data_IF_561046316644
#
_entry.id   IF_561046316644
#
_cell.length_a   1.000
_cell.length_b   1.000
_cell.length_c   1.000
_cell.angle_alpha   90.00
_cell.angle_beta   90.00
_cell.angle_gamma   90.00
#
_symmetry.space_group_name_H-M   'P 1'
#
loop_
_entity.id
_entity.type
_entity.pdbx_description
1 polymer ?
#
# COMPACT_ATOMS: atom_id res chain seq x y z
N UNK A 1 16.61 5.62 12.86
CA UNK A 1 15.66 5.01 13.44
C UNK A 1 14.24 6.06 13.54
N UNK A 2 13.93 5.79 11.91
CA UNK A 2 12.64 6.22 11.61
C UNK A 2 12.77 5.85 10.29
N UNK A 3 12.97 5.02 9.61
CA UNK A 3 13.47 4.63 8.09
C UNK A 3 12.25 4.58 7.25
N UNK A 4 10.99 4.04 7.88
CA UNK A 4 10.43 3.43 6.95
C UNK A 4 8.79 2.89 8.07
N UNK A 5 7.80 3.10 7.83
CA UNK A 5 6.85 1.92 8.51
C UNK A 5 6.16 1.55 7.57
N UNK A 6 5.20 -0.11 8.17
CA UNK A 6 4.10 -0.48 7.20
C UNK A 6 3.76 -1.22 8.21
N UNK A 7 2.38 -0.84 8.26
CA UNK A 7 1.16 -1.84 9.20
C UNK A 7 -0.18 -2.06 7.99
N UNK A 8 -0.55 -3.32 8.82
CA UNK A 8 -1.57 -3.80 8.71
C UNK A 8 -2.44 -3.54 9.45
N UNK A 9 -3.61 -2.97 9.48
CA UNK A 9 -4.96 -3.74 10.51
C UNK A 9 -5.94 -3.63 10.08
N UNK A 10 -6.92 -4.76 10.86
CA UNK A 10 -8.27 -5.04 10.57
C UNK A 10 -9.26 -4.46 11.34
N UNK A 11 -10.27 -4.29 11.06
CA UNK A 11 -11.88 -3.35 11.22
C UNK A 11 -12.71 -4.52 11.19
N UNK A 12 -13.45 -5.38 11.70
CA UNK A 12 -14.15 -6.51 11.42
C UNK A 12 -13.91 -7.41 10.39
N UNK A 13 -14.33 -7.19 9.11
CA UNK A 13 -13.95 -7.88 7.74
C UNK A 13 -13.13 -7.25 6.67
N UNK A 14 -12.56 -5.80 6.98
CA UNK A 14 -11.78 -4.89 6.36
C UNK A 14 -10.65 -4.87 6.74
N UNK A 15 -9.56 -5.09 5.79
CA UNK A 15 -8.22 -4.69 6.37
C UNK A 15 -7.44 -3.20 5.57
N UNK A 16 -6.87 -2.09 6.54
CA UNK A 16 -6.39 -1.37 6.08
C UNK A 16 -4.18 -1.11 5.99
N UNK A 17 -4.03 -1.21 5.14
CA UNK A 17 -3.06 -1.20 5.15
C UNK A 17 -2.51 0.17 5.06
N UNK A 18 -1.46 0.63 5.37
CA UNK A 18 -0.67 1.94 5.14
C UNK A 18 0.99 2.21 5.55
N UNK A 19 1.89 2.56 4.57
CA UNK A 19 2.94 2.70 4.25
C UNK A 19 3.31 3.99 4.27
N UNK A 20 4.77 4.45 4.67
CA UNK A 20 5.22 5.98 4.73
C UNK A 20 7.11 5.53 4.91
N UNK A 21 7.81 6.25 4.04
CA UNK A 21 9.42 6.18 4.19
C UNK A 21 9.81 7.72 4.52
N UNK A 22 11.06 7.66 4.75
CA UNK A 22 11.77 8.92 4.89
C UNK A 22 12.15 9.78 3.53
N UNK A 23 13.20 10.43 3.38
CA UNK A 23 13.39 10.85 2.22
C UNK A 23 14.28 9.90 1.18
N UNK A 24 14.47 9.03 1.33
CA UNK A 24 14.82 7.74 0.54
C UNK A 24 13.55 6.86 -0.30
N UNK A 25 13.63 6.98 -1.28
CA UNK A 25 12.60 6.32 -2.12
C UNK A 25 12.70 4.23 -1.43
N UNK A 26 11.74 3.49 -1.58
CA UNK A 26 11.50 2.21 -1.00
C UNK A 26 10.85 1.55 -1.73
N UNK A 27 10.84 0.35 -2.17
CA UNK A 27 10.01 -0.85 -2.86
C UNK A 27 9.85 -1.55 -1.93
N UNK A 28 8.52 -2.19 -1.53
CA UNK A 28 8.11 -3.57 -0.78
C UNK A 28 7.34 -4.60 -1.39
N UNK A 29 7.00 -5.64 -1.11
CA UNK A 29 6.05 -6.42 -1.27
C UNK A 29 5.32 -6.69 -0.14
N UNK A 30 3.95 -6.26 -0.77
CA UNK A 30 3.28 -6.68 0.64
C UNK A 30 2.27 -8.25 0.18
N UNK A 31 2.48 -9.10 1.09
CA UNK A 31 2.10 -10.10 1.09
C UNK A 31 0.61 -10.59 1.72
N UNK A 32 -0.32 -10.97 0.86
CA UNK A 32 -1.84 -10.53 1.24
C UNK A 32 -1.96 -12.18 2.00
N UNK A 33 -1.44 -13.12 2.36
CA UNK A 33 -1.32 -14.20 3.03
C UNK A 33 -1.96 -14.48 4.09
N UNK A 34 -2.39 -13.67 4.87
CA UNK A 34 -2.81 -13.28 6.25
C UNK A 34 -4.96 -13.19 5.80
N UNK A 35 -5.38 -13.07 4.69
CA UNK A 35 -6.48 -12.58 3.72
C UNK A 35 -6.97 -14.06 4.02
N UNK A 36 -8.34 -14.60 4.01
CA UNK A 36 -8.94 -15.78 4.44
C UNK A 36 -9.03 -16.12 2.96
N UNK A 37 -10.11 -17.24 2.70
CA UNK A 37 -10.26 -17.51 1.41
C UNK A 37 -10.73 -16.71 0.61
N UNK A 38 -10.88 -16.64 -0.80
CA UNK A 38 -12.13 -15.67 -1.09
C UNK A 38 -11.35 -14.89 -2.60
N UNK A 39 -11.98 -14.04 -2.82
CA UNK A 39 -11.81 -12.94 -3.87
C UNK A 39 -12.15 -11.45 -3.19
N UNK A 40 -11.17 -10.63 -2.54
CA UNK A 40 -11.14 -9.52 -2.40
C UNK A 40 -11.04 -8.45 -2.85
N UNK A 41 -11.48 -6.73 -2.94
CA UNK A 41 -11.68 -5.54 -3.13
C UNK A 41 -10.28 -4.96 -3.02
N UNK A 42 -9.26 -4.72 -3.45
CA UNK A 42 -8.06 -3.54 -2.90
C UNK A 42 -8.66 -2.39 -3.60
N UNK A 43 -9.16 -1.39 -2.78
CA UNK A 43 -8.66 0.36 -3.22
C UNK A 43 -7.33 0.61 -2.63
N UNK A 44 -6.56 1.56 -3.57
CA UNK A 44 -5.59 1.68 -3.08
C UNK A 44 -5.34 3.40 -3.73
N UNK A 45 -4.80 3.81 -2.76
CA UNK A 45 -3.65 5.19 -2.94
C UNK A 45 -2.27 5.24 -2.90
N UNK A 46 -1.29 5.55 -4.38
CA UNK A 46 -0.11 5.52 -4.15
C UNK A 46 0.60 6.74 -4.53
N UNK A 47 1.97 7.16 -4.56
CA UNK A 47 2.50 7.90 -4.75
C UNK A 47 2.39 7.76 -6.29
N UNK A 48 2.45 8.91 -7.52
CA UNK A 48 2.09 9.33 -8.74
C UNK A 48 3.80 9.14 -9.47
N UNK A 49 4.03 9.01 -10.71
CA UNK A 49 5.27 8.68 -11.00
C UNK A 49 6.08 9.98 -10.91
N UNK A 50 5.59 11.39 -10.73
CA UNK A 50 6.00 12.25 -10.42
C UNK A 50 6.28 12.97 -8.88
N UNK A 51 6.19 12.06 -8.04
CA UNK A 51 5.80 12.26 -6.32
C UNK A 51 6.92 12.50 -6.13
N UNK A 52 8.31 12.11 -6.32
CA UNK A 52 9.62 12.63 -6.06
C UNK A 52 10.25 14.45 -6.26
N UNK A 53 9.03 14.46 -6.75
CA UNK A 53 9.29 16.52 -7.54
C UNK A 53 7.77 17.24 -7.37
N UNK A 54 6.62 16.35 -7.21
CA UNK A 54 5.22 17.16 -7.18
C UNK A 54 4.65 16.13 -5.93
N UNK A 55 4.53 16.44 -4.54
CA UNK A 55 3.55 16.02 -3.70
C UNK A 55 2.42 15.58 -3.59
N UNK A 56 1.96 16.21 -4.52
CA UNK A 56 0.47 16.17 -4.79
C UNK A 56 0.10 14.86 -6.24
N UNK A 57 1.18 14.13 -6.72
CA UNK A 57 0.80 13.60 -8.08
C UNK A 57 0.66 12.18 -7.25
N UNK A 58 -0.44 11.80 -7.22
CA UNK A 58 -1.04 10.43 -6.82
C UNK A 58 -2.07 9.44 -7.25
N UNK A 59 -1.85 8.39 -7.44
CA UNK A 59 -2.83 7.34 -7.90
C UNK A 59 -3.65 6.57 -7.03
N UNK A 60 -5.09 6.59 -7.87
CA UNK A 60 -5.97 5.81 -7.36
C UNK A 60 -6.27 4.00 -8.06
N UNK A 61 -6.11 3.76 -7.58
CA UNK A 61 -6.70 1.71 -8.00
C UNK A 61 -7.28 1.14 -7.62
N UNK A 62 -7.81 0.51 -8.11
CA UNK A 62 -9.16 -1.07 -7.55
C UNK A 62 -8.79 -2.16 -8.33
N UNK A 63 -8.45 -3.43 -7.46
CA UNK A 63 -7.26 -4.29 -7.86
C UNK A 63 -8.63 -5.51 -7.25
N UNK A 64 -9.21 -6.38 -8.13
CA UNK A 64 -9.31 -7.78 -7.47
C UNK A 64 -8.20 -8.62 -6.72
N UNK A 65 -8.03 -8.66 -5.65
CA UNK A 65 -7.30 -10.24 -5.15
C UNK A 65 -7.60 -10.87 -4.19
N UNK A 66 -7.00 -11.76 -3.98
CA UNK A 66 -6.90 -13.13 -3.16
C UNK A 66 -5.79 -13.44 -2.23
N UNK A 67 -5.87 -14.55 -1.19
CA UNK A 67 -4.19 -14.83 -0.05
C UNK A 67 -3.18 -14.78 -1.07
N UNK A 68 -3.01 -15.62 -2.27
CA UNK A 68 -2.18 -15.63 -2.95
C UNK A 68 -1.49 -14.43 -3.42
N UNK A 69 -2.31 -12.92 -3.66
CA UNK A 69 -1.57 -12.18 -4.40
C UNK A 69 -0.55 -11.11 -3.56
N UNK A 70 0.43 -10.97 -4.76
CA UNK A 70 1.66 -10.02 -4.03
C UNK A 70 0.85 -8.58 -4.44
N UNK A 71 1.33 -7.80 -3.48
CA UNK A 71 1.37 -6.25 -4.15
C UNK A 71 2.57 -5.52 -3.76
N UNK A 72 3.08 -4.62 -4.82
CA UNK A 72 4.14 -4.00 -5.11
C UNK A 72 3.85 -2.76 -4.65
N UNK A 73 4.00 -2.12 -3.41
CA UNK A 73 4.34 -0.84 -2.41
C UNK A 73 5.50 -0.03 -2.93
N UNK A 74 5.62 1.16 -3.78
CA UNK A 74 6.82 1.92 -4.36
C UNK A 74 6.69 2.80 -3.62
N UNK A 75 7.13 3.59 -2.67
CA UNK A 75 7.23 4.80 -2.27
C UNK A 75 8.48 5.64 -2.67
N UNK A 76 7.70 7.08 -3.04
CA UNK A 76 8.77 7.80 -3.68
C UNK A 76 9.42 9.02 -2.29
N UNK A 77 10.79 9.47 -1.89
CA UNK A 77 10.97 9.91 -0.78
C UNK A 77 9.87 11.00 -0.13
N UNK A 78 9.80 10.53 1.07
CA UNK A 78 8.79 10.92 1.68
C UNK A 78 7.43 10.71 1.56
N UNK A 79 6.65 10.02 0.71
CA UNK A 79 5.96 9.54 0.13
C UNK A 79 5.21 8.11 1.04
N UNK A 80 4.06 8.36 0.39
CA UNK A 80 3.06 8.00 0.76
C UNK A 80 2.40 5.93 0.16
N UNK A 81 1.84 5.45 0.75
CA UNK A 81 0.79 4.17 0.50
C UNK A 81 -0.49 4.12 1.24
N UNK A 82 -1.68 3.72 0.81
CA UNK A 82 -2.78 3.07 1.47
C UNK A 82 -3.37 2.32 0.67
N UNK A 83 -4.18 1.25 1.81
CA UNK A 83 -4.65 0.42 0.86
C UNK A 83 -6.02 0.13 1.59
N UNK A 84 -7.39 -0.16 1.04
CA UNK A 84 -8.38 -0.78 1.95
C UNK A 84 -8.44 -1.95 1.19
N UNK A 85 -8.68 -3.35 1.66
CA UNK A 85 -8.78 -4.28 1.36
C UNK A 85 -10.72 -5.05 1.73
N UNK A 86 -11.57 -4.97 0.98
CA UNK A 86 -12.82 -5.83 1.62
C UNK A 86 -13.29 -6.66 0.57
#
# INVERSE_FOLDING_TARGET
>A
MGDYLIMARRNGHEWFVGATTDGLPRTFTLDLSFLPEGIFTLNLVKDGPNADTRAIDYQMETLRVTRDTKVDINLAPGGGWAGRIR
#
